data_IF_585711779528
#
_entry.id   IF_585711779528
#
_cell.length_a   1.000
_cell.length_b   1.000
_cell.length_c   1.000
_cell.angle_alpha   90.00
_cell.angle_beta   90.00
_cell.angle_gamma   90.00
#
_symmetry.space_group_name_H-M   'P 1'
#
loop_
_entity.id
_entity.type
_entity.pdbx_description
1 polymer ?
#
# COMPACT_ATOMS: atom_id res chain seq x y z
N UNK A 1 -23.13 -0.25 -10.60
CA UNK A 1 -22.31 -1.43 -10.00
C UNK A 1 -21.39 -2.15 -10.55
N UNK A 2 -20.18 -1.80 -11.15
CA UNK A 2 -19.50 -3.07 -11.91
C UNK A 2 -19.01 -3.72 -10.86
N UNK A 3 -19.76 -4.94 -11.33
CA UNK A 3 -19.27 -6.14 -10.10
C UNK A 3 -17.69 -6.94 -10.63
N UNK A 4 -17.07 -6.51 -10.32
CA UNK A 4 -15.66 -7.37 -10.64
C UNK A 4 -16.02 -8.76 -10.50
N UNK A 5 -16.31 -9.64 -12.01
CA UNK A 5 -16.16 -11.20 -12.17
C UNK A 5 -15.02 -11.76 -11.44
N UNK A 6 -15.17 -12.21 -10.27
CA UNK A 6 -13.88 -13.20 -9.74
C UNK A 6 -13.01 -12.51 -8.85
N UNK A 7 -13.27 -12.30 -7.37
CA UNK A 7 -12.32 -11.49 -6.62
C UNK A 7 -10.82 -12.60 -6.60
N UNK A 8 -9.97 -11.58 -6.84
CA UNK A 8 -8.72 -12.89 -6.24
C UNK A 8 -8.34 -13.15 -4.81
N UNK A 9 -8.08 -14.78 -4.63
CA UNK A 9 -8.14 -15.92 -3.66
C UNK A 9 -6.97 -14.76 -2.19
N UNK A 10 -7.53 -14.84 -1.10
CA UNK A 10 -7.34 -14.31 -0.07
C UNK A 10 -5.39 -14.43 0.00
N UNK A 11 -5.16 -15.70 -0.49
CA UNK A 11 -3.96 -16.66 -0.61
C UNK A 11 -2.91 -15.80 -1.34
N UNK A 12 -3.50 -15.09 -2.29
CA UNK A 12 -3.09 -14.62 -3.75
C UNK A 12 -2.83 -12.57 -3.27
N UNK A 13 -4.22 -12.26 -2.45
CA UNK A 13 -3.92 -11.00 -2.30
C UNK A 13 -3.04 -10.47 -1.40
N UNK A 14 -2.89 -11.75 -0.27
CA UNK A 14 -1.49 -11.51 0.78
C UNK A 14 -0.02 -11.13 0.35
N UNK A 15 -0.03 -11.02 -1.30
CA UNK A 15 1.22 -10.79 -1.62
C UNK A 15 1.36 -9.41 -1.65
N UNK A 16 -0.02 -8.52 -1.62
CA UNK A 16 0.05 -7.29 -2.43
C UNK A 16 0.52 -6.28 -0.96
N UNK A 17 1.57 -5.64 -1.07
CA UNK A 17 1.87 -4.93 0.15
C UNK A 17 1.57 -4.00 0.92
N UNK A 18 0.15 -3.67 0.02
CA UNK A 18 -0.99 -2.14 0.48
C UNK A 18 -2.32 -2.87 -0.71
N UNK A 19 -3.33 -2.43 0.12
CA UNK A 19 -4.81 -2.30 -0.66
C UNK A 19 -5.20 -1.25 0.05
N UNK A 20 -5.28 -0.03 -1.32
CA UNK A 20 -5.68 1.16 -1.70
C UNK A 20 -7.05 1.19 -2.25
N UNK A 21 -7.90 1.90 -1.55
CA UNK A 21 -9.43 1.80 -1.77
C UNK A 21 -9.83 3.13 -2.97
N UNK A 22 -9.51 3.16 -4.16
CA UNK A 22 -9.99 4.54 -4.30
C UNK A 22 -11.28 4.58 -5.00
N UNK A 23 -11.65 6.22 -4.53
CA UNK A 23 -12.96 7.03 -5.38
C UNK A 23 -12.74 7.97 -6.22
N UNK A 24 -14.12 7.87 -6.64
CA UNK A 24 -14.44 9.00 -7.79
C UNK A 24 -13.85 9.67 -7.65
N UNK A 25 -13.40 10.39 -8.75
CA UNK A 25 -12.60 11.91 -8.50
C UNK A 25 -13.70 12.77 -8.00
N UNK A 26 -13.62 14.23 -8.04
CA UNK A 26 -14.49 15.31 -7.90
C UNK A 26 -15.00 15.30 -9.47
N UNK A 27 -16.45 16.30 -9.64
CA UNK A 27 -16.30 16.62 -10.95
C UNK A 27 -15.61 17.71 -11.48
N UNK A 28 -14.84 18.61 -10.61
CA UNK A 28 -13.87 19.42 -10.91
C UNK A 28 -12.47 18.27 -11.62
N UNK A 29 -12.05 17.63 -10.54
CA UNK A 29 -10.89 16.65 -10.89
C UNK A 29 -11.12 15.76 -12.18
N UNK A 30 -12.24 15.37 -12.16
CA UNK A 30 -12.95 14.91 -13.51
C UNK A 30 -12.71 15.58 -14.80
N UNK A 31 -13.41 16.66 -14.60
CA UNK A 31 -13.24 18.20 -15.74
C UNK A 31 -11.49 18.07 -15.91
N UNK A 32 -10.50 18.32 -14.95
CA UNK A 32 -9.05 18.50 -15.34
C UNK A 32 -8.92 17.33 -16.32
N UNK A 33 -9.07 15.84 -15.59
CA UNK A 33 -8.21 14.71 -15.81
C UNK A 33 -9.04 14.69 -17.30
N UNK A 34 -10.48 15.34 -17.78
CA UNK A 34 -10.68 15.27 -19.35
C UNK A 34 -9.60 16.14 -19.96
N UNK A 35 -9.42 17.13 -19.73
CA UNK A 35 -8.41 18.70 -20.17
C UNK A 35 -7.47 18.54 -20.71
N UNK A 36 -6.78 17.54 -19.42
CA UNK A 36 -5.00 17.48 -19.84
C UNK A 36 -5.48 16.24 -20.79
N UNK A 37 -6.30 14.88 -20.68
CA UNK A 37 -6.26 13.83 -21.81
C UNK A 37 -6.31 14.46 -23.29
N UNK A 38 -7.15 15.42 -23.27
CA UNK A 38 -7.53 16.35 -24.33
C UNK A 38 -6.31 17.10 -25.02
N UNK A 39 -5.50 18.19 -24.03
CA UNK A 39 -4.42 18.34 -24.00
C UNK A 39 -3.38 17.61 -24.66
N UNK A 40 -3.08 16.27 -24.20
CA UNK A 40 -2.30 15.27 -24.62
C UNK A 40 -2.27 14.62 -25.71
N UNK A 41 -3.71 14.24 -26.38
CA UNK A 41 -4.15 13.67 -27.50
C UNK A 41 -3.95 14.38 -28.32
N UNK A 42 -4.97 15.84 -28.20
CA UNK A 42 -5.61 16.41 -28.96
C UNK A 42 -4.33 18.09 -30.04
N UNK A 43 -3.46 18.67 -28.10
CA UNK A 43 -3.00 19.22 -28.55
C UNK A 43 -1.39 19.60 -29.25
N UNK A 44 -0.79 20.66 -29.95
CA UNK A 44 0.11 20.12 -30.53
C UNK A 44 1.79 20.18 -29.48
N UNK A 45 1.62 20.77 -28.82
CA UNK A 45 2.65 20.47 -27.26
C UNK A 45 2.09 19.55 -26.83
N UNK A 46 3.58 17.69 -26.80
CA UNK A 46 3.54 16.80 -26.05
C UNK A 46 4.61 17.48 -25.30
N UNK A 47 4.19 17.95 -23.91
CA UNK A 47 5.64 18.64 -23.18
C UNK A 47 6.33 17.21 -23.38
N UNK A 48 7.85 17.29 -22.93
CA UNK A 48 8.92 16.44 -22.99
C UNK A 48 9.11 16.03 -21.44
N UNK A 49 8.69 15.63 -20.75
CA UNK A 49 8.64 14.84 -19.97
C UNK A 49 10.16 15.12 -19.06
N UNK A 50 10.91 15.64 -18.36
CA UNK A 50 12.27 15.74 -17.84
C UNK A 50 12.07 14.83 -16.27
N UNK A 51 11.91 13.79 -16.20
CA UNK A 51 11.97 13.38 -14.93
C UNK A 51 13.74 13.27 -14.20
N UNK A 52 13.31 14.50 -12.84
CA UNK A 52 14.72 14.46 -12.64
C UNK A 52 15.22 13.10 -11.88
N UNK A 53 14.40 12.19 -12.01
CA UNK A 53 15.01 10.91 -10.98
C UNK A 53 15.54 9.87 -12.40
N UNK A 54 16.50 9.15 -11.81
CA UNK A 54 16.96 8.29 -12.36
C UNK A 54 17.03 6.79 -12.23
N UNK A 55 17.33 5.88 -13.06
CA UNK A 55 16.92 4.38 -12.22
C UNK A 55 17.71 4.21 -10.91
N UNK A 56 19.07 4.68 -11.21
CA UNK A 56 20.07 4.44 -9.63
C UNK A 56 19.73 4.97 -8.81
N UNK A 57 19.32 6.29 -8.77
CA UNK A 57 18.70 7.15 -7.46
C UNK A 57 17.65 6.44 -6.79
N UNK A 58 17.09 5.62 -7.72
CA UNK A 58 15.59 4.59 -6.95
C UNK A 58 16.33 3.43 -6.59
N UNK A 59 17.01 2.73 -6.94
CA UNK A 59 17.92 1.56 -6.45
C UNK A 59 18.66 1.99 -5.47
N UNK A 60 19.11 3.08 -5.65
CA UNK A 60 20.33 3.61 -3.82
C UNK A 60 18.83 3.81 -3.16
N UNK A 61 18.10 4.72 -3.19
CA UNK A 61 17.17 4.98 -2.04
C UNK A 61 16.74 4.01 -1.42
N UNK A 62 16.16 2.59 -2.31
CA UNK A 62 15.86 1.29 -1.48
C UNK A 62 16.77 0.59 -0.66
N UNK A 63 18.21 0.90 -0.88
CA UNK A 63 19.58 0.41 0.12
C UNK A 63 19.28 1.35 1.37
N UNK A 64 19.24 2.74 1.02
CA UNK A 64 18.58 3.59 1.77
C UNK A 64 17.61 3.18 3.05
N UNK A 65 16.35 3.08 2.47
CA UNK A 65 15.72 2.39 3.40
C UNK A 65 15.98 0.81 4.49
N UNK A 66 16.76 -0.01 3.57
CA UNK A 66 17.19 -0.81 4.51
C UNK A 66 18.57 -0.64 5.62
N UNK A 67 19.19 0.52 5.47
CA UNK A 67 19.49 0.95 6.53
C UNK A 67 19.33 1.74 7.77
N UNK A 68 18.18 1.95 7.59
CA UNK A 68 16.90 2.73 8.34
C UNK A 68 16.64 1.83 9.51
N UNK A 69 17.80 2.49 11.01
CA UNK A 69 17.79 1.86 12.08
C UNK A 69 16.02 1.84 12.54
N UNK A 70 15.70 0.50 13.06
CA UNK A 70 14.65 0.01 13.96
C UNK A 70 15.01 -0.83 15.23
N UNK A 71 14.31 0.00 16.18
CA UNK A 71 14.67 -0.43 17.64
C UNK A 71 14.18 -2.08 17.70
N UNK A 72 14.33 -3.08 18.59
CA UNK A 72 14.20 -4.23 18.85
C UNK A 72 12.54 -4.14 19.12
N UNK A 73 12.17 -2.88 20.05
CA UNK A 73 11.18 -3.05 20.77
C UNK A 73 10.06 -2.48 19.68
N UNK A 74 10.36 -2.02 18.26
CA UNK A 74 9.21 -1.81 17.39
C UNK A 74 8.91 -3.31 16.73
N UNK A 75 10.06 -3.59 16.14
CA UNK A 75 10.47 -5.17 15.85
C UNK A 75 9.39 -6.03 16.79
N UNK A 76 9.30 -6.06 18.20
CA UNK A 76 8.58 -6.70 18.84
C UNK A 76 7.05 -6.22 18.91
N UNK A 77 6.53 -4.93 18.69
CA UNK A 77 5.43 -4.69 18.47
C UNK A 77 4.96 -5.08 17.15
N UNK A 78 5.42 -4.86 16.18
CA UNK A 78 5.44 -5.20 14.92
C UNK A 78 4.85 -6.63 15.23
N UNK A 79 5.56 -7.42 15.68
CA UNK A 79 5.08 -9.05 15.41
C UNK A 79 3.73 -9.27 16.66
N UNK A 80 4.23 -8.56 17.46
CA UNK A 80 2.89 -8.40 19.08
C UNK A 80 1.27 -8.08 18.13
N UNK A 81 1.04 -7.17 17.49
CA UNK A 81 0.05 -6.27 16.65
C UNK A 81 -0.30 -6.77 15.62
N UNK A 82 0.54 -8.03 14.58
CA UNK A 82 0.04 -9.09 13.56
C UNK A 82 -0.18 -10.21 14.31
N UNK A 83 0.28 -10.56 15.27
CA UNK A 83 -0.40 -11.71 16.29
C UNK A 83 -1.48 -11.70 17.18
N UNK A 84 -1.90 -10.93 17.04
CA UNK A 84 -2.98 -10.12 17.81
C UNK A 84 -4.26 -10.24 16.91
N UNK A 85 -4.25 -9.90 15.53
CA UNK A 85 -4.75 -10.17 14.82
C UNK A 85 -5.56 -11.73 14.28
N UNK A 86 -4.65 -12.37 14.94
CA UNK A 86 -5.08 -14.25 14.88
C UNK A 86 -5.97 -14.62 15.96
N UNK A 87 -5.53 -14.13 17.04
CA UNK A 87 -6.31 -13.82 18.63
C UNK A 87 -7.17 -12.68 19.51
N UNK A 88 -7.80 -12.52 18.33
CA UNK A 88 -8.61 -11.00 19.74
C UNK A 88 -9.07 -11.63 20.78
N UNK A 89 -9.55 -12.72 20.63
CA UNK A 89 -10.40 -13.22 21.99
C UNK A 89 -9.63 -13.10 23.41
N UNK A 90 -8.03 -12.74 23.07
CA UNK A 90 -6.93 -12.92 24.57
C UNK A 90 -7.39 -11.45 24.90
N UNK A 91 -7.42 -10.52 23.90
CA UNK A 91 -7.67 -9.33 24.32
C UNK A 91 -9.27 -8.26 24.92
N UNK A 92 -10.42 -9.32 24.22
CA UNK A 92 -11.76 -8.90 24.55
C UNK A 92 -12.13 -10.17 24.12
N UNK A 93 -13.08 -11.45 24.85
CA UNK A 93 -14.21 -12.30 24.68
C UNK A 93 -14.81 -12.00 23.35
N UNK A 94 -15.74 -10.34 22.85
CA UNK A 94 -16.30 -10.22 22.30
C UNK A 94 -16.09 -10.12 21.06
N UNK A 95 -14.39 -10.16 20.57
CA UNK A 95 -13.48 -10.02 19.63
C UNK A 95 -13.49 -10.98 18.50
N UNK A 96 -13.50 -12.09 19.54
CA UNK A 96 -13.22 -13.47 18.90
C UNK A 96 -13.74 -14.10 17.61
N UNK A 97 -14.91 -13.37 17.28
CA UNK A 97 -15.55 -14.23 16.07
C UNK A 97 -15.29 -12.71 14.96
N UNK A 98 -14.77 -11.38 15.05
CA UNK A 98 -14.57 -10.73 14.50
C UNK A 98 -13.78 -10.79 12.85
N UNK A 99 -12.93 -11.48 13.32
CA UNK A 99 -12.31 -11.87 11.50
C UNK A 99 -12.13 -13.38 11.75
N UNK A 100 -12.30 -13.70 10.50
CA UNK A 100 -12.38 -15.14 10.14
C UNK A 100 -10.78 -15.66 10.02
N UNK A 101 -9.99 -14.63 9.25
CA UNK A 101 -8.43 -14.90 9.13
C UNK A 101 -7.77 -13.96 9.44
N UNK A 102 -6.76 -14.02 10.47
CA UNK A 102 -5.73 -12.94 11.32
C UNK A 102 -4.97 -12.79 9.72
N UNK A 103 -4.42 -11.38 9.62
CA UNK A 103 -3.14 -11.14 8.98
C UNK A 103 -1.73 -12.18 8.85
N UNK A 104 -1.19 -12.42 7.57
CA UNK A 104 0.07 -13.71 7.45
C UNK A 104 1.56 -12.98 8.24
N UNK A 105 2.16 -13.51 8.22
CA UNK A 105 3.85 -12.77 8.77
C UNK A 105 4.40 -12.18 7.61
N UNK A 106 3.86 -12.22 6.49
CA UNK A 106 3.51 -11.38 5.38
C UNK A 106 3.67 -9.80 5.86
N UNK A 107 2.35 -9.70 6.75
CA UNK A 107 2.26 -8.05 7.35
C UNK A 107 3.51 -7.62 8.21
N UNK A 108 3.61 -8.38 8.78
CA UNK A 108 4.84 -8.02 9.37
C UNK A 108 6.23 -7.23 8.79
N UNK A 109 6.72 -7.72 7.79
CA UNK A 109 7.43 -7.55 6.75
C UNK A 109 6.83 -6.69 6.29
N UNK A 110 5.71 -6.17 5.74
CA UNK A 110 4.98 -5.51 4.79
C UNK A 110 5.15 -3.69 6.14
N UNK A 111 4.86 -4.33 7.52
CA UNK A 111 4.54 -3.01 7.90
C UNK A 111 6.21 -2.39 8.46
N UNK A 112 7.26 -3.10 8.51
CA UNK A 112 8.19 -2.76 9.06
C UNK A 112 8.92 -2.18 7.71
N UNK A 113 8.62 -2.93 6.31
CA UNK A 113 9.53 -1.81 5.58
C UNK A 113 8.38 -1.10 4.64
N UNK A 114 7.32 -0.54 5.16
CA UNK A 114 6.74 0.77 5.17
C UNK A 114 6.96 1.45 5.95
N UNK A 115 6.89 1.51 7.08
CA UNK A 115 7.44 2.06 8.17
C UNK A 115 8.99 2.71 7.93
N UNK A 116 9.61 1.68 7.71
CA UNK A 116 11.48 2.34 7.52
C UNK A 116 11.60 3.04 6.35
N UNK A 117 10.83 2.89 5.30
CA UNK A 117 10.23 4.28 3.57
C UNK A 117 9.46 5.14 3.81
N UNK A 118 8.82 5.50 5.00
CA UNK A 118 8.37 6.83 5.36
C UNK A 118 9.42 7.30 6.03
N UNK A 119 9.95 6.91 7.51
CA UNK A 119 10.71 7.87 8.04
C UNK A 119 12.45 8.39 7.16
#
# INVERSE_FOLDING_TARGET
>A
MVTVSNPLPEAQLDRFLLHVVLQYPTADDELLILQRDRARHYGADNPVLHSPLHPQQVLQARREVAEVHVAPELERYIVALVGATRDLGQFDATWADYLQVGASPRASIALLRTSSALA
#
